data_IF_152100908075
#
_entry.id   IF_152100908075
#
_cell.length_a   1.000
_cell.length_b   1.000
_cell.length_c   1.000
_cell.angle_alpha   90.00
_cell.angle_beta   90.00
_cell.angle_gamma   90.00
#
_symmetry.space_group_name_H-M   'P 1'
#
loop_
_entity.id
_entity.type
_entity.pdbx_description
1 polymer ?
#
# COMPACT_ATOMS: atom_id res chain seq x y z
N UNK A 1 19.63 -4.57 23.03
CA UNK A 1 18.53 -5.42 22.56
C UNK A 1 17.17 -3.78 21.92
N UNK A 2 16.99 -3.63 20.39
CA UNK A 2 15.73 -3.06 20.43
C UNK A 2 15.08 -3.82 19.94
N UNK A 3 13.79 -3.51 20.55
CA UNK A 3 12.38 -4.53 20.22
C UNK A 3 12.12 -4.36 18.67
N UNK A 4 12.28 -5.73 17.97
CA UNK A 4 12.16 -6.17 16.71
C UNK A 4 10.58 -5.18 16.49
N UNK A 5 10.22 -4.30 16.45
CA UNK A 5 8.79 -4.03 15.69
C UNK A 5 8.33 -4.90 15.28
N UNK A 6 7.44 -5.93 15.94
CA UNK A 6 6.52 -7.13 14.84
C UNK A 6 5.39 -6.30 14.05
N UNK A 7 6.19 -6.31 12.66
CA UNK A 7 5.06 -5.55 11.39
C UNK A 7 4.00 -6.73 11.70
N UNK A 8 2.81 -6.15 12.03
CA UNK A 8 1.59 -6.90 11.95
C UNK A 8 1.53 -6.49 10.26
N UNK A 9 1.23 -7.62 9.54
CA UNK A 9 0.78 -7.57 8.39
C UNK A 9 -0.78 -6.76 7.72
N UNK A 10 -1.16 -5.86 8.08
CA UNK A 10 -2.42 -4.88 7.52
C UNK A 10 -2.47 -5.42 6.35
N UNK A 11 -3.65 -6.26 6.12
CA UNK A 11 -4.10 -6.57 4.54
C UNK A 11 -4.71 -4.97 4.10
N UNK A 12 -4.85 -4.96 2.85
CA UNK A 12 -5.17 -3.55 2.01
C UNK A 12 -6.53 -3.69 2.20
N UNK A 13 -7.15 -5.08 1.86
CA UNK A 13 -8.47 -5.29 2.35
C UNK A 13 -9.12 -4.66 3.76
N UNK A 14 -8.18 -4.51 4.28
CA UNK A 14 -8.74 -3.79 6.02
C UNK A 14 -8.51 -2.30 6.16
N UNK A 15 -7.72 -1.99 4.78
CA UNK A 15 -7.22 -0.80 4.83
C UNK A 15 -8.36 0.01 3.90
N UNK A 16 -8.79 -0.87 2.90
CA UNK A 16 -10.25 -0.58 2.35
C UNK A 16 -11.02 -0.71 3.06
N UNK A 17 -11.67 -1.27 3.78
CA UNK A 17 -13.08 -1.65 4.88
C UNK A 17 -12.73 -0.12 5.59
N UNK A 18 -11.78 -0.30 5.92
CA UNK A 18 -11.63 1.26 7.37
C UNK A 18 -11.66 2.51 6.32
N UNK A 19 -11.78 2.66 5.40
CA UNK A 19 -12.24 4.21 4.35
C UNK A 19 -13.50 3.47 4.02
N UNK A 20 -14.24 2.88 3.89
CA UNK A 20 -15.42 2.60 3.80
C UNK A 20 -16.45 2.86 4.84
N UNK A 21 -16.17 2.85 5.84
CA UNK A 21 -16.47 2.88 7.59
C UNK A 21 -16.36 4.37 7.67
N UNK A 22 -15.35 5.50 6.82
CA UNK A 22 -15.36 6.80 7.16
C UNK A 22 -13.96 6.97 7.97
N UNK A 23 -13.24 5.93 7.68
CA UNK A 23 -12.18 6.13 8.51
C UNK A 23 -11.36 7.44 7.55
N UNK A 24 -10.86 8.59 8.58
CA UNK A 24 -9.89 9.64 7.01
C UNK A 24 -8.71 8.97 7.51
N UNK A 25 -7.65 8.87 6.83
CA UNK A 25 -6.44 9.14 7.00
C UNK A 25 -5.69 10.25 6.69
N UNK A 26 -4.97 10.87 7.87
CA UNK A 26 -4.70 12.85 7.33
C UNK A 26 -3.33 12.37 7.01
N UNK A 27 -2.59 11.64 7.22
CA UNK A 27 -1.60 11.54 6.25
C UNK A 27 -0.99 9.83 6.14
N UNK A 28 -0.22 9.93 4.84
CA UNK A 28 0.64 8.13 4.42
C UNK A 28 1.18 7.81 5.84
N UNK A 29 1.76 8.55 7.07
CA UNK A 29 2.58 7.56 8.29
C UNK A 29 1.17 6.93 9.22
N UNK A 30 -0.52 7.65 8.91
CA UNK A 30 -1.32 7.13 9.73
C UNK A 30 -1.66 5.66 8.97
N UNK A 31 -1.33 5.09 7.95
CA UNK A 31 -1.04 4.31 7.04
C UNK A 31 0.04 3.33 7.71
N UNK A 32 0.17 2.58 8.29
CA UNK A 32 1.42 1.50 7.79
C UNK A 32 1.94 0.79 6.74
N UNK A 33 2.62 1.66 6.10
CA UNK A 33 2.73 1.54 4.49
C UNK A 33 4.07 0.80 4.94
N UNK A 34 4.67 0.28 5.39
CA UNK A 34 6.18 -0.13 5.89
C UNK A 34 5.37 -1.45 5.98
N UNK A 35 4.90 -2.26 6.75
CA UNK A 35 4.42 -2.92 6.78
C UNK A 35 3.28 -4.23 5.70
N UNK A 36 3.03 -2.76 4.47
CA UNK A 36 2.25 -3.83 3.07
C UNK A 36 3.08 -4.53 2.35
N UNK A 37 2.78 -5.65 2.22
CA UNK A 37 3.26 -6.26 1.23
C UNK A 37 3.84 -6.12 0.06
N UNK A 38 3.89 -4.74 -0.29
CA UNK A 38 3.84 -3.81 -1.43
C UNK A 38 5.32 -4.34 -2.04
N UNK A 39 6.24 -4.48 -3.11
CA UNK A 39 7.18 -4.59 -3.15
C UNK A 39 7.82 -3.93 -4.85
N UNK A 40 6.27 -3.54 -5.61
CA UNK A 40 6.13 -3.29 -6.75
C UNK A 40 4.88 -1.81 -6.72
N UNK A 41 4.89 -1.23 -7.73
CA UNK A 41 3.89 -0.75 -7.83
C UNK A 41 2.45 -1.26 -8.15
N UNK A 42 2.74 -2.46 -8.99
CA UNK A 42 1.84 -3.18 -9.75
C UNK A 42 0.89 -3.95 -8.21
N UNK A 43 1.35 -4.09 -7.51
CA UNK A 43 0.67 -4.60 -6.20
C UNK A 43 0.21 -4.15 -5.34
N UNK A 44 0.13 -2.95 -6.03
CA UNK A 44 -1.32 -2.16 -5.11
C UNK A 44 -2.62 -1.56 -6.15
N UNK A 45 -2.32 -1.70 -7.29
CA UNK A 45 -3.47 -2.10 -8.21
C UNK A 45 -4.05 -3.31 -8.34
N UNK A 46 -4.03 -4.27 -7.45
CA UNK A 46 -4.64 -5.78 -7.56
C UNK A 46 -4.87 -6.72 -8.85
N UNK A 47 -5.37 -7.38 -9.06
CA UNK A 47 -5.06 -8.31 -10.04
C UNK A 47 -5.50 -7.74 -11.94
N UNK A 48 -5.89 -6.33 -12.26
CA UNK A 48 -6.23 -6.08 -13.21
C UNK A 48 -5.52 -5.74 -14.17
N UNK A 49 -5.42 -6.35 -15.22
CA UNK A 49 -4.16 -6.32 -16.03
C UNK A 49 -3.62 -4.79 -17.02
N UNK A 50 -4.74 -4.23 -16.84
CA UNK A 50 -4.78 -2.96 -17.39
C UNK A 50 -4.26 -1.57 -16.38
N UNK A 51 -4.68 -1.56 -14.94
CA UNK A 51 -3.95 -1.46 -13.88
C UNK A 51 -2.81 -1.58 -13.67
N UNK A 52 -2.25 -2.93 -13.85
CA UNK A 52 -0.64 -3.27 -13.77
C UNK A 52 -0.02 -2.49 -14.69
N UNK A 53 -0.06 -2.69 -16.06
CA UNK A 53 0.57 -1.93 -16.77
C UNK A 53 0.30 -0.51 -16.98
N UNK A 54 -0.75 0.23 -16.67
CA UNK A 54 -0.45 1.35 -16.15
C UNK A 54 0.36 1.85 -15.10
N UNK A 55 0.26 1.40 -14.08
CA UNK A 55 1.40 1.28 -12.63
C UNK A 55 2.59 1.00 -13.30
N UNK A 56 2.87 0.23 -13.71
CA UNK A 56 4.39 -0.02 -14.00
C UNK A 56 4.61 1.15 -15.16
N UNK A 57 4.02 1.54 -15.93
CA UNK A 57 4.35 2.78 -16.75
C UNK A 57 4.62 4.15 -15.78
N UNK A 58 3.81 4.27 -15.18
CA UNK A 58 3.66 5.59 -14.63
C UNK A 58 4.81 5.56 -12.99
N UNK A 59 5.06 4.53 -12.77
CA UNK A 59 6.07 4.28 -11.56
C UNK A 59 7.53 4.12 -12.46
N UNK A 60 7.82 4.51 -13.38
CA UNK A 60 9.23 4.56 -14.02
C UNK A 60 9.35 6.30 -13.75
N UNK A 61 8.26 7.22 -13.71
CA UNK A 61 8.58 8.50 -13.28
C UNK A 61 8.77 8.96 -11.44
N UNK A 62 8.86 7.99 -10.92
CA UNK A 62 9.00 8.26 -9.80
C UNK A 62 10.48 7.95 -9.35
N UNK A 63 11.00 7.59 -10.03
CA UNK A 63 12.83 7.41 -9.60
C UNK A 63 13.47 8.41 -10.12
N UNK A 64 13.01 9.26 -10.17
CA UNK A 64 13.76 10.70 -10.80
C UNK A 64 13.96 10.82 -9.30
#
# INVERSE_FOLDING_TARGET
>A
MTPKKVCEKMKMIELYQRVLNGDKFKSLKDINLGCLPVKQPVDLVGRSPIMQELAKRYSYNLKR
#
